data_IF_165949228341
#
_entry.id   IF_165949228341
#
_cell.length_a   1.000
_cell.length_b   1.000
_cell.length_c   1.000
_cell.angle_alpha   90.00
_cell.angle_beta   90.00
_cell.angle_gamma   90.00
#
_symmetry.space_group_name_H-M   'P 1'
#
loop_
_entity.id
_entity.type
_entity.pdbx_description
1 polymer ?
#
# COMPACT_ATOMS: atom_id res chain seq x y z
N UNK A 1 -6.24 22.64 -24.79
CA UNK A 1 -7.74 22.50 -24.25
C UNK A 1 -7.99 21.30 -25.43
N UNK A 2 -8.08 20.36 -25.78
CA UNK A 2 -8.71 19.31 -26.67
C UNK A 2 -10.26 19.56 -26.46
N UNK A 3 -10.83 19.60 -27.84
CA UNK A 3 -12.45 20.05 -28.10
C UNK A 3 -12.92 18.54 -27.41
N UNK A 4 -13.67 18.73 -26.61
CA UNK A 4 -14.54 17.60 -26.16
C UNK A 4 -14.83 16.11 -27.34
N UNK A 5 -14.65 15.10 -27.20
CA UNK A 5 -15.62 14.35 -28.04
C UNK A 5 -17.15 14.31 -27.85
N UNK A 6 -17.25 14.89 -26.81
CA UNK A 6 -19.06 14.98 -26.24
C UNK A 6 -19.31 16.70 -25.94
N UNK A 7 -20.29 17.10 -26.85
CA UNK A 7 -20.92 18.63 -26.57
C UNK A 7 -21.35 18.64 -25.26
N UNK A 8 -21.96 19.53 -24.22
CA UNK A 8 -22.45 20.01 -23.22
C UNK A 8 -24.05 19.47 -23.30
N UNK A 9 -24.31 19.61 -24.26
CA UNK A 9 -25.86 18.89 -24.66
C UNK A 9 -26.04 17.74 -24.30
N UNK A 10 -24.99 17.08 -24.69
CA UNK A 10 -25.24 15.45 -25.53
C UNK A 10 -24.87 14.34 -23.90
N UNK A 11 -23.86 15.49 -23.27
CA UNK A 11 -23.75 14.93 -22.09
C UNK A 11 -25.13 15.58 -20.73
N UNK A 12 -25.73 16.57 -20.26
CA UNK A 12 -26.88 16.62 -19.77
C UNK A 12 -27.81 15.79 -20.26
N UNK A 13 -28.33 15.23 -21.68
CA UNK A 13 -29.00 14.22 -22.20
C UNK A 13 -28.52 12.95 -22.11
N UNK A 14 -27.56 12.59 -21.69
CA UNK A 14 -27.17 11.42 -21.16
C UNK A 14 -27.36 11.62 -19.87
N UNK A 15 -27.02 12.62 -18.90
CA UNK A 15 -26.77 12.30 -17.44
C UNK A 15 -28.60 12.32 -17.04
N UNK A 16 -29.03 13.05 -17.98
CA UNK A 16 -31.21 12.83 -17.42
C UNK A 16 -31.96 11.65 -17.34
N UNK A 17 -31.94 12.06 -16.26
CA UNK A 17 -32.92 10.64 -15.88
C UNK A 17 -32.33 9.26 -15.42
N UNK A 18 -31.10 9.29 -15.69
CA UNK A 18 -29.86 8.49 -15.22
C UNK A 18 -29.68 7.97 -13.80
N UNK A 19 -29.66 6.87 -13.60
CA UNK A 19 -29.98 6.53 -11.86
C UNK A 19 -28.45 6.34 -11.53
N UNK A 20 -27.58 6.45 -12.27
CA UNK A 20 -26.43 5.71 -11.90
C UNK A 20 -25.39 5.91 -12.88
N UNK A 21 -24.01 6.32 -12.80
CA UNK A 21 -22.97 7.08 -13.32
C UNK A 21 -22.59 5.99 -14.96
N UNK A 22 -23.01 4.46 -14.46
CA UNK A 22 -23.23 3.61 -15.52
C UNK A 22 -23.92 3.72 -16.77
N UNK A 23 -25.12 3.96 -16.13
CA UNK A 23 -26.66 4.33 -17.07
C UNK A 23 -26.25 5.21 -18.29
N UNK A 24 -25.63 6.87 -17.51
CA UNK A 24 -25.06 7.56 -18.32
C UNK A 24 -24.08 7.36 -19.40
N UNK A 25 -23.59 6.44 -18.79
CA UNK A 25 -22.63 6.35 -19.91
C UNK A 25 -22.61 4.99 -20.82
N UNK A 26 -23.36 4.23 -20.61
CA UNK A 26 -24.22 3.22 -21.48
C UNK A 26 -25.02 4.58 -22.65
N UNK A 27 -25.72 5.43 -22.17
CA UNK A 27 -26.85 6.22 -23.15
C UNK A 27 -25.67 6.62 -23.81
N UNK A 28 -23.87 7.09 -23.28
CA UNK A 28 -23.41 7.98 -24.35
C UNK A 28 -22.40 6.91 -25.39
N UNK A 29 -22.74 5.55 -25.88
CA UNK A 29 -21.99 4.71 -26.30
C UNK A 29 -20.75 4.36 -25.80
N UNK A 30 -20.54 4.91 -24.58
CA UNK A 30 -19.69 4.47 -23.95
C UNK A 30 -19.65 2.85 -23.50
N UNK A 31 -19.20 1.86 -23.93
CA UNK A 31 -18.93 0.39 -23.10
C UNK A 31 -17.54 0.93 -21.77
N UNK A 32 -17.81 0.25 -20.84
CA UNK A 32 -16.96 0.42 -19.92
C UNK A 32 -16.49 -0.66 -20.15
N UNK A 33 -15.64 -0.76 -21.03
CA UNK A 33 -14.39 -1.87 -20.84
C UNK A 33 -13.24 -1.43 -20.53
N UNK A 34 -13.75 -0.93 -18.91
CA UNK A 34 -12.52 -0.61 -18.08
C UNK A 34 -11.96 -1.69 -17.48
N UNK A 35 -10.60 -2.34 -17.59
CA UNK A 35 -10.17 -3.00 -16.87
C UNK A 35 -10.95 -3.09 -15.31
N UNK A 36 -11.36 -4.06 -14.73
CA UNK A 36 -12.44 -4.48 -13.35
C UNK A 36 -10.92 -4.17 -12.61
N UNK A 37 -10.82 -3.06 -11.80
CA UNK A 37 -10.08 -2.65 -10.73
C UNK A 37 -10.00 -3.74 -9.85
N UNK A 38 -9.11 -4.92 -10.18
CA UNK A 38 -9.19 -6.00 -9.38
C UNK A 38 -8.67 -5.38 -8.11
N UNK A 39 -10.25 -5.81 -6.90
CA UNK A 39 -10.20 -5.41 -5.53
C UNK A 39 -8.59 -5.89 -5.10
N UNK A 40 -8.21 -4.56 -4.38
CA UNK A 40 -6.95 -5.01 -3.63
C UNK A 40 -7.10 -6.03 -2.36
N UNK A 41 -6.58 -7.25 -2.46
CA UNK A 41 -7.00 -8.16 -1.25
C UNK A 41 -5.52 -8.00 -0.71
N UNK A 42 -5.48 -7.73 1.10
CA UNK A 42 -4.31 -7.77 1.86
C UNK A 42 -3.30 -9.22 2.03
N UNK A 43 -4.29 -9.93 1.38
CA UNK A 43 -3.97 -11.40 1.05
C UNK A 43 -2.27 -11.08 -0.04
N UNK A 44 -2.88 -10.86 -0.75
CA UNK A 44 -1.96 -11.03 -2.04
C UNK A 44 -1.07 -9.84 -1.80
N UNK A 45 -0.82 -8.80 -0.61
CA UNK A 45 0.47 -7.45 -0.86
C UNK A 45 1.02 -8.31 0.22
N UNK A 46 0.46 -9.26 1.57
CA UNK A 46 0.97 -10.25 2.43
C UNK A 46 1.67 -11.24 2.58
N UNK A 47 2.45 -11.50 1.17
CA UNK A 47 3.39 -12.86 0.96
C UNK A 47 4.90 -12.58 0.45
N UNK A 48 5.55 -13.49 0.70
CA UNK A 48 6.93 -13.87 0.34
C UNK A 48 7.10 -13.85 -1.32
N UNK A 49 7.75 -12.73 -1.68
CA UNK A 49 7.91 -12.55 -3.26
C UNK A 49 8.85 -13.52 -3.85
N UNK A 50 8.63 -14.19 -4.51
CA UNK A 50 9.73 -14.56 -5.33
C UNK A 50 10.97 -13.60 -5.61
N UNK A 51 12.47 -14.23 -5.69
CA UNK A 51 13.53 -13.34 -6.01
C UNK A 51 13.95 -12.74 -7.47
N UNK A 52 12.98 -13.67 -8.71
CA UNK A 52 13.30 -13.06 -9.57
C UNK A 52 12.16 -12.46 -10.57
N UNK A 53 10.96 -11.58 -9.76
CA UNK A 53 9.79 -11.31 -9.96
C UNK A 53 9.34 -10.35 -8.23
N UNK A 54 10.10 -9.91 -7.72
CA UNK A 54 9.78 -9.25 -6.57
C UNK A 54 9.79 -7.57 -6.74
N UNK A 55 9.15 -6.65 -6.38
CA UNK A 55 8.87 -5.55 -6.41
C UNK A 55 8.32 -4.81 -5.40
N UNK A 56 9.44 -4.21 -4.71
CA UNK A 56 8.43 -3.63 -3.21
C UNK A 56 7.65 -2.53 -3.12
N UNK A 57 7.29 -3.62 -2.15
CA UNK A 57 5.50 -3.13 -2.27
C UNK A 57 5.68 -1.33 -1.37
N UNK A 58 4.66 -0.48 -1.81
CA UNK A 58 5.21 0.69 -0.51
C UNK A 58 4.20 0.58 0.40
N UNK A 59 5.01 1.06 1.18
CA UNK A 59 4.41 0.76 2.86
C UNK A 59 3.22 1.31 3.26
N UNK A 60 2.40 2.32 2.41
CA UNK A 60 1.40 2.55 2.55
C UNK A 60 0.11 1.03 2.21
N UNK A 61 0.77 0.65 1.69
CA UNK A 61 -0.03 -0.22 1.46
C UNK A 61 0.20 -1.94 2.23
N UNK A 62 1.13 -2.01 2.30
CA UNK A 62 1.66 -2.75 3.58
C UNK A 62 0.93 -2.73 4.85
N UNK A 63 0.96 -1.18 5.17
CA UNK A 63 0.18 -0.69 6.17
C UNK A 63 -1.43 -0.76 6.42
N UNK A 64 -2.09 -0.76 5.16
CA UNK A 64 -3.42 -0.50 4.95
C UNK A 64 -3.80 -2.66 4.72
N UNK A 65 -2.72 -3.59 4.65
CA UNK A 65 -2.65 -4.66 4.34
C UNK A 65 -2.43 -5.30 6.27
N UNK A 66 -1.87 -4.49 6.36
CA UNK A 66 -1.85 -5.01 7.97
C UNK A 66 -2.88 -4.41 8.73
N UNK A 67 -3.40 -3.70 8.71
CA UNK A 67 -4.70 -3.40 9.37
C UNK A 67 -5.73 -3.84 9.27
N UNK A 68 -6.15 -3.77 7.67
CA UNK A 68 -7.22 -4.93 7.15
C UNK A 68 -7.54 -6.24 8.00
N UNK A 69 -6.32 -6.57 7.81
CA UNK A 69 -6.25 -8.51 9.00
C UNK A 69 -6.75 -8.00 10.39
N UNK A 70 -6.67 -6.65 10.81
CA UNK A 70 -6.89 -6.61 12.33
C UNK A 70 -5.63 -6.17 13.15
N UNK A 71 -4.12 -6.40 12.72
CA UNK A 71 -3.17 -5.81 13.55
C UNK A 71 -3.33 -4.88 13.81
N UNK A 72 -2.87 -4.12 14.83
CA UNK A 72 -3.12 -2.98 15.73
C UNK A 72 -2.36 -2.05 15.70
N UNK A 73 -1.83 -0.78 15.45
CA UNK A 73 -1.31 0.05 14.73
C UNK A 73 -0.25 0.46 16.03
N UNK A 74 0.06 -0.31 16.62
CA UNK A 74 1.13 0.49 18.01
C UNK A 74 2.47 0.14 17.83
N UNK A 75 3.51 0.39 18.09
CA UNK A 75 5.04 -0.11 17.68
C UNK A 75 5.12 -1.32 18.75
N UNK A 76 5.78 -2.01 17.88
CA UNK A 76 5.68 -3.34 18.87
C UNK A 76 6.59 -3.58 19.71
N UNK A 77 7.26 -2.46 19.67
CA UNK A 77 8.60 -2.45 20.73
C UNK A 77 8.19 -1.74 22.14
N UNK A 78 7.54 -0.81 21.97
CA UNK A 78 7.58 -0.27 23.33
C UNK A 78 5.94 0.22 23.72
N UNK A 79 4.92 0.03 22.32
CA UNK A 79 3.60 0.21 22.86
C UNK A 79 3.19 1.51 22.67
N UNK A 80 3.52 2.10 21.47
CA UNK A 80 3.48 3.45 21.50
C UNK A 80 2.66 3.44 20.56
N UNK A 81 1.53 3.96 20.73
CA UNK A 81 0.11 4.37 19.87
C UNK A 81 0.59 5.08 18.53
N UNK A 82 -0.53 5.69 18.14
CA UNK A 82 -0.15 6.42 16.40
C UNK A 82 -0.22 7.70 16.37
N UNK A 83 -0.24 8.01 17.86
CA UNK A 83 -0.67 9.84 18.10
C UNK A 83 0.69 9.80 19.22
N UNK A 84 1.24 11.41 18.81
CA UNK A 84 2.59 12.00 19.61
C UNK A 84 1.79 13.40 19.73
N UNK A 85 1.97 14.02 20.91
CA UNK A 85 1.20 14.82 21.58
C UNK A 85 0.22 15.46 21.06
N UNK A 86 -0.99 14.46 20.67
CA UNK A 86 -2.08 15.15 19.90
C UNK A 86 -1.86 15.03 18.78
N UNK A 87 -1.31 14.56 17.99
CA UNK A 87 -0.88 14.65 16.80
C UNK A 87 -0.44 13.28 15.98
N UNK A 88 -1.10 12.78 14.90
CA UNK A 88 -0.55 11.55 14.18
C UNK A 88 1.29 11.59 14.24
N UNK A 89 1.38 10.36 14.94
CA UNK A 89 2.59 9.86 14.47
C UNK A 89 2.95 8.38 13.47
N UNK A 90 3.17 8.34 12.49
CA UNK A 90 3.11 7.63 11.32
C UNK A 90 3.82 6.25 11.89
N UNK A 91 3.61 5.27 11.92
CA UNK A 91 4.46 4.36 12.55
C UNK A 91 5.19 3.77 11.42
N UNK A 92 6.18 3.09 11.66
CA UNK A 92 7.02 2.54 9.84
C UNK A 92 6.86 1.19 10.00
N UNK A 93 6.57 0.55 8.51
CA UNK A 93 6.88 -1.32 8.93
C UNK A 93 8.23 -1.38 8.73
N UNK A 94 8.58 -2.42 9.56
CA UNK A 94 10.00 -2.59 9.80
C UNK A 94 9.50 -4.45 9.52
N UNK A 95 10.72 -5.03 8.75
CA UNK A 95 10.62 -6.50 8.40
C UNK A 95 11.70 -7.45 9.70
N UNK A 96 11.26 -7.68 9.99
CA UNK A 96 11.61 -8.27 11.54
C UNK A 96 13.17 -9.15 10.78
N UNK A 97 13.19 -10.03 9.59
CA UNK A 97 14.35 -10.68 9.35
C UNK A 97 15.22 -9.39 8.60
N UNK A 98 14.43 -8.37 7.83
CA UNK A 98 15.30 -7.92 7.07
C UNK A 98 15.33 -7.70 5.41
N UNK A 99 14.59 -8.75 5.40
CA UNK A 99 14.20 -8.83 3.79
C UNK A 99 12.82 -8.19 3.40
N UNK A 100 13.10 -7.35 2.72
CA UNK A 100 12.32 -6.59 2.17
C UNK A 100 10.85 -7.07 1.54
N UNK A 101 11.35 -8.17 0.31
CA UNK A 101 10.64 -9.49 -0.07
C UNK A 101 9.88 -10.02 0.52
N UNK A 102 10.14 -10.27 1.74
CA UNK A 102 9.47 -11.17 2.82
C UNK A 102 8.35 -10.50 3.26
N UNK A 103 6.98 -9.89 3.03
CA UNK A 103 5.86 -9.54 2.93
C UNK A 103 5.01 -10.31 4.21
N UNK A 104 4.82 -11.55 4.30
CA UNK A 104 4.06 -12.22 5.09
C UNK A 104 3.97 -11.13 6.47
N UNK A 105 2.70 -11.76 6.98
CA UNK A 105 2.17 -11.12 8.13
C UNK A 105 2.82 -10.81 9.44
N UNK A 106 3.06 -12.51 9.85
CA UNK A 106 4.22 -13.01 10.95
C UNK A 106 5.70 -12.41 10.50
N UNK A 107 6.31 -11.72 9.33
CA UNK A 107 7.67 -10.57 9.43
C UNK A 107 7.79 -9.91 9.16
N UNK A 108 6.28 -9.15 9.47
CA UNK A 108 6.15 -7.44 9.49
C UNK A 108 5.73 -7.01 11.01
N UNK A 109 5.88 -5.46 11.22
CA UNK A 109 5.77 -4.89 12.80
C UNK A 109 5.80 -3.72 12.31
N UNK A 110 4.73 -3.32 13.04
CA UNK A 110 4.79 -1.17 13.33
C UNK A 110 6.11 -1.22 14.33
N UNK A 111 6.54 -0.52 13.72
CA UNK A 111 7.43 0.39 14.71
C UNK A 111 7.13 1.99 14.69
N UNK A 112 7.21 2.69 15.94
CA UNK A 112 7.84 4.05 15.92
C UNK A 112 8.80 4.73 15.48
N UNK A 113 9.34 5.76 15.10
CA UNK A 113 10.35 5.93 14.37
C UNK A 113 11.84 6.03 15.36
N UNK A 114 11.23 6.20 16.81
CA UNK A 114 12.23 5.88 17.59
C UNK A 114 13.05 4.73 17.42
N UNK A 115 12.15 3.58 17.85
CA UNK A 115 12.15 2.14 18.04
C UNK A 115 12.91 1.73 17.24
N UNK A 116 12.61 2.46 15.37
CA UNK A 116 12.63 1.83 14.16
C UNK A 116 14.48 2.07 14.00
N UNK A 117 14.83 3.46 14.30
CA UNK A 117 16.34 4.01 13.88
C UNK A 117 17.52 3.15 14.97
N UNK A 118 16.80 2.46 15.66
CA UNK A 118 18.03 1.49 16.77
C UNK A 118 17.99 -0.21 16.19
N UNK A 119 16.72 -0.63 14.71
CA UNK A 119 17.46 -1.96 14.28
C UNK A 119 18.68 -1.80 13.40
N UNK A 120 19.35 -3.05 13.19
CA UNK A 120 20.13 -3.33 12.18
C UNK A 120 19.62 -2.96 11.32
N UNK A 121 18.50 -3.42 10.68
CA UNK A 121 18.14 -2.93 9.20
C UNK A 121 17.56 -1.82 8.93
N UNK A 122 17.48 -1.02 9.92
CA UNK A 122 17.32 0.69 9.56
C UNK A 122 17.73 1.45 8.01
N UNK A 123 16.77 1.84 7.63
CA UNK A 123 17.35 2.71 6.09
C UNK A 123 18.34 1.79 5.59
N UNK A 124 18.52 0.81 5.76
CA UNK A 124 19.44 -0.23 4.88
C UNK A 124 20.70 -0.46 5.64
N UNK A 125 20.95 -0.03 7.06
CA UNK A 125 22.34 -0.08 7.52
C UNK A 125 22.82 -1.85 7.40
N UNK A 126 22.06 -2.75 7.84
CA UNK A 126 21.94 -3.83 7.51
C UNK A 126 22.87 -4.62 6.31
N UNK A 127 22.60 -3.99 5.34
CA UNK A 127 23.07 -4.20 3.70
C UNK A 127 24.79 -4.21 3.71
N UNK A 128 25.11 -3.24 4.50
CA UNK A 128 27.11 -3.14 4.77
C UNK A 128 27.19 -5.01 5.18
N UNK A 129 26.87 -5.20 6.13
CA UNK A 129 27.25 -6.42 6.82
C UNK A 129 27.24 -7.55 6.26
N UNK A 130 26.11 -7.86 5.30
CA UNK A 130 26.24 -8.95 4.82
C UNK A 130 27.26 -9.32 3.72
N UNK A 131 27.84 -8.13 3.11
CA UNK A 131 28.92 -8.17 2.22
C UNK A 131 30.27 -8.29 2.69
N UNK A 132 30.12 -8.16 4.09
CA UNK A 132 31.67 -8.29 4.45
C UNK A 132 31.91 -9.69 5.54
N UNK A 133 30.87 -10.61 5.32
CA UNK A 133 30.91 -11.85 5.91
C UNK A 133 30.92 -13.02 4.16
N UNK A 134 31.40 -12.73 3.63
CA UNK A 134 31.61 -13.81 2.30
C UNK A 134 32.36 -14.11 2.01
N UNK A 135 33.53 -13.47 3.09
CA UNK A 135 35.26 -13.57 3.10
C UNK A 135 35.65 -14.35 4.35
N UNK A 136 35.56 -16.19 3.96
CA UNK A 136 36.32 -16.72 5.11
C UNK A 136 36.14 -18.03 4.68
#
# INVERSE_FOLDING_TARGET
MGASAYTKERLEEAADGARTLSEALERLGVTQRGKTWRARTPERLLVAQPAGQARRIPSDRLKWAMTSLGVPEHCARCGTEPVWRGRPLPLEVDHINGDWRDNRIENLRFLCPNCHSVTDNYRGRGKVRSRRGGAV
#
